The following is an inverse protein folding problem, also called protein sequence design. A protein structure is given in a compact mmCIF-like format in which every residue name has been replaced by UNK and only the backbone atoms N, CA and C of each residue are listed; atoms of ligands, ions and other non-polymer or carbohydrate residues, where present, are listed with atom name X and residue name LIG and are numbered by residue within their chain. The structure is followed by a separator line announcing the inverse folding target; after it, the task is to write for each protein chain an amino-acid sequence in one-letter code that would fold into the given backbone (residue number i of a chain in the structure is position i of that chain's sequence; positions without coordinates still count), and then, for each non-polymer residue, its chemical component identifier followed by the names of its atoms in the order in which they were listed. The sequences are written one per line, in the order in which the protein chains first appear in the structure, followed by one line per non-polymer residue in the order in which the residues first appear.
data_IF_779225382090
#
_entry.id   IF_779225382090
#
_cell.length_a   1.000
_cell.length_b   1.000
_cell.length_c   1.000
_cell.angle_alpha   90.00
_cell.angle_beta   90.00
_cell.angle_gamma   90.00
#
_symmetry.space_group_name_H-M   'P 1'
#
loop_
_entity.id
_entity.type
_entity.pdbx_description
1 polymer ?
#
# COMPACT_ATOMS: atom_id res chain seq x y z
N UNK A 1 -26.71 30.38 -13.68
CA UNK A 1 -26.41 29.37 -11.77
C UNK A 1 -27.03 30.52 -11.01
N UNK A 2 -27.27 30.09 -9.59
CA UNK A 2 -27.39 31.13 -8.82
C UNK A 2 -25.65 31.24 -8.03
N UNK A 3 -24.99 30.29 -8.21
CA UNK A 3 -23.13 30.38 -7.70
C UNK A 3 -22.59 31.22 -8.43
N UNK A 4 -22.63 31.26 -9.74
CA UNK A 4 -22.34 32.35 -10.83
C UNK A 4 -22.37 33.60 -10.65
N UNK A 5 -23.54 33.92 -9.92
CA UNK A 5 -24.47 35.43 -10.24
C UNK A 5 -23.43 36.10 -8.95
N UNK A 6 -23.38 34.95 -7.91
CA UNK A 6 -22.52 35.81 -6.27
C UNK A 6 -21.25 35.73 -6.63
N UNK A 7 -20.28 35.27 -7.35
CA UNK A 7 -19.10 35.15 -8.15
C UNK A 7 -19.05 36.40 -8.77
N UNK A 8 -19.55 36.42 -9.69
CA UNK A 8 -19.90 38.04 -10.59
C UNK A 8 -20.18 39.16 -9.69
N UNK A 9 -20.69 38.74 -9.03
CA UNK A 9 -20.85 39.99 -7.89
C UNK A 9 -19.80 40.51 -6.89
N UNK A 10 -18.76 39.35 -6.49
CA UNK A 10 -18.07 39.32 -5.50
C UNK A 10 -16.81 40.23 -6.96
N UNK A 11 -16.57 39.50 -7.52
CA UNK A 11 -15.79 39.71 -9.00
C UNK A 11 -15.80 41.89 -9.46
N UNK A 12 -17.40 41.88 -9.19
CA UNK A 12 -17.12 43.54 -9.79
C UNK A 12 -16.41 44.46 -8.27
N UNK A 13 -16.49 43.79 -7.28
CA UNK A 13 -15.81 44.64 -6.24
C UNK A 13 -14.20 44.36 -5.87
N UNK A 14 -13.62 43.58 -6.78
CA UNK A 14 -12.27 43.55 -6.78
C UNK A 14 -11.71 44.46 -7.16
N UNK A 15 -10.36 44.56 -7.26
CA UNK A 15 -9.46 45.99 -7.74
C UNK A 15 -9.34 45.56 -8.87
N UNK A 16 -9.48 46.67 -10.02
CA UNK A 16 -9.40 46.73 -11.46
C UNK A 16 -7.76 46.33 -12.14
N UNK A 17 -7.13 46.34 -11.23
CA UNK A 17 -5.88 45.86 -11.14
C UNK A 17 -5.03 44.55 -10.93
N UNK A 18 -5.68 43.75 -10.47
CA UNK A 18 -6.12 41.91 -10.06
C UNK A 18 -6.18 41.24 -11.37
N UNK A 19 -4.94 40.81 -11.78
CA UNK A 19 -5.03 39.40 -12.90
C UNK A 19 -5.97 38.95 -12.28
N UNK A 20 -6.34 37.78 -13.23
CA UNK A 20 -7.77 36.69 -12.72
C UNK A 20 -8.76 36.55 -11.51
N UNK A 21 -9.09 38.09 -12.23
CA UNK A 21 -10.36 38.62 -10.70
C UNK A 21 -11.64 37.66 -11.01
N UNK A 22 -12.07 36.87 -11.76
CA UNK A 22 -13.07 35.54 -11.53
C UNK A 22 -12.44 34.70 -10.68
N UNK A 23 -10.83 33.93 -10.87
CA UNK A 23 -10.80 32.90 -9.91
C UNK A 23 -10.05 33.45 -8.79
N UNK A 24 -10.28 34.54 -8.12
CA UNK A 24 -9.97 34.60 -7.07
C UNK A 24 -11.03 35.68 -6.30
N UNK A 25 -12.07 35.44 -6.91
CA UNK A 25 -13.56 35.81 -6.65
C UNK A 25 -14.22 34.38 -6.21
N UNK A 26 -13.89 33.07 -6.61
CA UNK A 26 -14.01 31.81 -7.02
C UNK A 26 -13.31 31.15 -5.39
N UNK A 27 -12.17 31.83 -5.43
CA UNK A 27 -10.92 30.88 -3.98
C UNK A 27 -11.87 31.88 -2.98
N UNK A 28 -12.16 33.21 -2.84
CA UNK A 28 -12.77 33.88 -1.78
C UNK A 28 -13.89 33.50 -1.71
N UNK A 29 -14.66 32.71 -2.57
CA UNK A 29 -15.79 32.43 -1.72
C UNK A 29 -15.97 30.96 -1.48
N UNK A 30 -15.11 30.28 -1.74
CA UNK A 30 -14.63 29.04 -1.01
C UNK A 30 -13.14 28.88 0.47
N UNK A 31 -13.64 30.10 0.85
CA UNK A 31 -12.38 30.35 1.61
C UNK A 31 -11.35 30.33 1.62
N UNK A 32 -10.15 30.14 0.55
CA UNK A 32 -9.07 29.86 0.62
C UNK A 32 -8.13 30.79 1.23
N UNK A 33 -7.56 30.21 2.43
CA UNK A 33 -6.83 31.44 3.47
C UNK A 33 -5.53 31.89 2.60
N UNK A 34 -4.94 31.07 1.64
CA UNK A 34 -3.41 31.70 0.92
C UNK A 34 -4.36 33.06 0.16
N UNK A 35 -5.36 32.96 -0.62
CA UNK A 35 -5.35 34.20 -0.79
C UNK A 35 -6.06 35.76 -0.96
N UNK A 36 -6.77 34.56 0.82
CA UNK A 36 -6.82 35.82 1.65
C UNK A 36 -5.63 36.50 2.42
N UNK A 37 -4.69 36.28 2.83
CA UNK A 37 -3.43 36.12 3.11
C UNK A 37 -2.46 37.23 1.92
N UNK A 38 -3.18 36.88 0.56
CA UNK A 38 -2.54 37.56 -0.27
C UNK A 38 -3.18 38.97 -0.61
N UNK A 39 -4.82 38.82 -0.52
CA UNK A 39 -5.08 40.46 -0.61
C UNK A 39 -5.16 41.29 0.45
N UNK A 40 -4.79 40.75 1.61
CA UNK A 40 -4.05 41.40 2.99
C UNK A 40 -2.83 42.44 2.84
N UNK A 41 -2.18 41.41 2.29
CA UNK A 41 -0.71 41.89 1.95
C UNK A 41 -0.48 42.39 0.68
N UNK A 42 -1.13 42.33 -0.63
CA UNK A 42 -1.40 43.34 -1.75
C UNK A 42 -1.99 44.24 -1.85
N UNK A 43 -2.94 44.90 -1.04
CA UNK A 43 -3.88 45.63 -0.75
C UNK A 43 -4.20 46.38 0.21
N UNK A 44 -4.80 47.57 0.71
CA UNK A 44 -5.45 47.93 1.71
C UNK A 44 -5.98 47.14 2.53
N UNK A 45 -6.14 47.31 3.64
CA UNK A 45 -7.20 46.37 4.65
C UNK A 45 -8.37 47.04 4.50
N UNK A 46 -8.28 48.35 4.83
CA UNK A 46 -9.86 49.17 4.09
C UNK A 46 -10.80 48.96 2.84
N UNK A 47 -9.94 47.85 2.45
CA UNK A 47 -10.52 48.03 0.22
C UNK A 47 -11.29 46.28 0.71
N UNK A 48 -10.36 45.52 1.55
CA UNK A 48 -10.69 44.01 0.99
C UNK A 48 -11.06 43.68 2.17
N UNK A 49 -11.71 44.30 3.58
CA UNK A 49 -12.76 43.99 4.54
C UNK A 49 -13.82 43.99 4.31
N UNK A 50 -14.74 44.93 3.56
CA UNK A 50 -15.97 44.99 3.10
C UNK A 50 -16.10 43.67 2.18
N UNK A 51 -14.87 43.03 1.17
CA UNK A 51 -15.20 41.97 0.41
C UNK A 51 -15.33 41.34 0.63
N UNK A 52 -14.32 40.53 1.96
CA UNK A 52 -14.65 39.71 2.66
C UNK A 52 -15.76 39.59 3.35
N UNK A 53 -16.44 40.46 4.28
CA UNK A 53 -17.88 40.47 5.06
C UNK A 53 -18.39 40.22 4.02
N UNK A 54 -18.91 40.96 2.97
CA UNK A 54 -19.99 40.31 1.90
C UNK A 54 -19.52 39.25 0.97
N UNK A 55 -18.39 38.43 1.07
CA UNK A 55 -18.41 37.22 0.45
C UNK A 55 -18.97 35.84 1.70
N UNK A 56 -18.37 36.13 2.69
CA UNK A 56 -18.57 35.37 3.90
C UNK A 56 -20.60 35.53 4.35
N UNK A 57 -20.92 36.39 3.95
CA UNK A 57 -22.64 36.72 3.89
C UNK A 57 -22.85 36.11 2.54
N UNK A 58 -22.73 36.15 1.50
CA UNK A 58 -23.08 35.25 0.42
C UNK A 58 -22.81 34.20 0.77
N UNK A 59 -21.70 33.49 1.20
CA UNK A 59 -21.56 32.09 1.78
C UNK A 59 -22.55 31.48 2.78
N UNK A 60 -23.18 32.32 3.67
CA UNK A 60 -24.15 32.21 4.56
C UNK A 60 -25.22 31.74 3.57
N UNK A 61 -25.31 32.11 2.45
CA UNK A 61 -27.13 31.93 1.62
C UNK A 61 -27.00 30.80 1.67
N UNK A 62 -25.99 29.42 0.98
CA UNK A 62 -25.83 28.63 0.85
C UNK A 62 -26.05 27.76 2.01
N UNK A 63 -26.90 26.80 1.91
CA UNK A 63 -26.69 25.61 2.66
C UNK A 63 -25.87 24.53 2.42
N UNK A 64 -25.06 24.29 3.63
CA UNK A 64 -23.54 23.23 3.50
C UNK A 64 -22.50 23.81 3.08
N UNK A 65 -21.67 23.39 2.80
CA UNK A 65 -20.08 23.55 2.65
C UNK A 65 -19.90 24.00 0.93
N UNK A 66 -20.20 25.30 0.53
CA UNK A 66 -19.65 25.84 -1.25
C UNK A 66 -18.65 25.26 -1.83
N UNK A 67 -17.77 25.26 -0.78
CA UNK A 67 -16.53 24.26 -1.35
C UNK A 67 -16.40 22.86 -1.91
N UNK A 68 -17.36 22.30 -0.87
CA UNK A 68 -17.54 21.09 -1.29
C UNK A 68 -18.51 21.03 -3.14
N UNK A 69 -19.39 21.83 -2.94
CA UNK A 69 -20.28 22.05 -3.90
C UNK A 69 -19.71 22.63 -5.73
N UNK A 70 -18.68 23.46 -5.08
CA UNK A 70 -17.89 24.04 -6.24
C UNK A 70 -17.14 22.83 -6.83
N UNK A 71 -15.85 22.26 -5.35
CA UNK A 71 -15.01 21.07 -5.89
C UNK A 71 -15.71 20.03 -6.79
N UNK A 72 -16.84 19.40 -6.58
CA UNK A 72 -18.02 18.35 -6.99
C UNK A 72 -18.12 18.66 -8.29
N UNK A 73 -18.58 20.00 -8.60
CA UNK A 73 -18.77 20.16 -10.08
C UNK A 73 -17.62 20.32 -10.96
N UNK A 74 -16.51 20.76 -10.28
CA UNK A 74 -15.23 20.62 -10.97
C UNK A 74 -14.86 18.99 -11.29
N UNK A 75 -15.04 18.35 -10.49
CA UNK A 75 -14.85 16.67 -10.41
C UNK A 75 -15.61 16.33 -11.45
N UNK A 76 -16.85 16.74 -11.36
CA UNK A 76 -17.93 16.57 -12.22
C UNK A 76 -17.68 16.85 -13.98
N UNK A 77 -17.44 17.88 -13.93
CA UNK A 77 -17.04 18.39 -14.96
C UNK A 77 -15.83 17.28 -15.77
N UNK A 78 -14.96 17.45 -15.15
CA UNK A 78 -13.70 16.88 -15.36
C UNK A 78 -13.95 15.46 -16.15
N UNK A 79 -14.95 14.88 -14.78
CA UNK A 79 -15.34 13.52 -15.52
C UNK A 79 -16.22 13.24 -16.83
N UNK A 80 -16.90 14.61 -16.54
CA UNK A 80 -17.83 13.55 -18.16
C UNK A 80 -17.00 14.60 -19.49
N UNK A 81 -16.32 15.92 -19.15
CA UNK A 81 -15.75 16.09 -20.74
C UNK A 81 -14.66 15.94 -20.92
N UNK A 82 -13.02 15.60 -19.53
CA UNK A 82 -12.12 15.48 -20.08
C UNK A 82 -11.90 13.80 -20.08
N UNK A 83 -12.04 13.18 -18.70
CA UNK A 83 -12.14 11.75 -18.84
C UNK A 83 -12.62 10.92 -19.50
N UNK A 84 -14.09 11.28 -19.74
CA UNK A 84 -14.68 10.39 -20.86
C UNK A 84 -14.31 10.47 -22.10
N UNK A 85 -13.49 11.24 -22.72
CA UNK A 85 -13.11 11.21 -23.92
C UNK A 85 -11.20 10.78 -24.18
N UNK A 86 -10.86 11.01 -23.02
CA UNK A 86 -9.49 10.46 -22.72
C UNK A 86 -9.23 9.37 -22.17
N UNK A 87 -10.07 9.19 -21.23
CA UNK A 87 -9.96 7.57 -21.00
C UNK A 87 -10.90 6.66 -21.72
N UNK A 88 -10.32 5.76 -21.89
CA UNK A 88 -10.80 4.34 -22.42
C UNK A 88 -10.83 3.36 -21.23
N UNK A 89 -11.60 3.31 -20.36
CA UNK A 89 -11.55 2.56 -19.63
C UNK A 89 -11.94 1.11 -19.99
N UNK A 90 -11.12 -0.06 -19.73
CA UNK A 90 -11.17 -1.48 -20.35
C UNK A 90 -12.03 -2.03 -19.42
N UNK A 91 -12.80 -2.61 -20.41
CA UNK A 91 -13.79 -3.60 -19.46
C UNK A 91 -12.88 -4.57 -18.92
N UNK A 92 -12.55 -4.48 -18.18
CA UNK A 92 -12.05 -6.10 -16.95
C UNK A 92 -13.46 -6.93 -16.71
N UNK A 93 -13.49 -7.46 -17.48
CA UNK A 93 -14.59 -8.48 -17.29
C UNK A 93 -13.92 -8.81 -15.85
N UNK A 94 -14.93 -9.21 -14.82
CA UNK A 94 -13.73 -9.94 -13.65
C UNK A 94 -14.19 -11.48 -13.82
N UNK A 95 -13.07 -11.89 -13.55
CA UNK A 95 -12.96 -13.48 -13.90
C UNK A 95 -14.08 -13.86 -12.44
N UNK A 96 -15.36 -13.99 -12.46
CA UNK A 96 -16.41 -14.38 -11.39
C UNK A 96 -16.16 -15.22 -10.57
N UNK A 97 -14.93 -16.33 -10.79
CA UNK A 97 -13.89 -16.92 -9.86
C UNK A 97 -13.35 -16.19 -8.54
N UNK A 98 -12.75 -15.00 -8.96
CA UNK A 98 -11.58 -14.37 -8.27
C UNK A 98 -12.59 -13.26 -7.33
N UNK A 99 -14.00 -12.86 -8.09
CA UNK A 99 -14.58 -12.50 -7.31
C UNK A 99 -15.23 -12.99 -5.87
N UNK A 100 -15.62 -14.45 -6.57
CA UNK A 100 -16.23 -15.21 -5.58
C UNK A 100 -15.31 -15.16 -4.41
N UNK A 101 -13.92 -15.94 -4.63
CA UNK A 101 -12.96 -15.87 -3.54
C UNK A 101 -12.65 -14.69 -3.06
N UNK A 102 -12.87 -13.71 -3.14
CA UNK A 102 -12.64 -12.60 -2.81
C UNK A 102 -13.56 -12.05 -1.91
N UNK A 103 -14.85 -12.44 -2.20
CA UNK A 103 -16.28 -12.48 -1.43
C UNK A 103 -15.94 -12.95 -0.33
N UNK A 104 -15.64 -14.38 -0.30
CA UNK A 104 -15.67 -15.28 0.98
C UNK A 104 -14.37 -14.99 1.58
N UNK A 105 -13.71 -14.59 1.25
CA UNK A 105 -12.51 -14.00 1.92
C UNK A 105 -12.54 -13.00 2.96
N UNK A 106 -13.44 -12.42 2.01
CA UNK A 106 -14.38 -10.82 2.98
C UNK A 106 -15.07 -10.96 4.28
N UNK A 107 -15.82 -12.40 4.14
CA UNK A 107 -16.45 -12.31 5.11
C UNK A 107 -16.40 -12.35 6.53
N UNK A 108 -16.84 -11.84 7.88
CA UNK A 108 -15.80 -11.66 8.76
C UNK A 108 -16.36 -13.28 9.89
N UNK A 109 -16.81 -14.05 8.93
CA UNK A 109 -17.05 -15.35 10.33
C UNK A 109 -16.84 -16.80 9.06
N UNK A 110 -16.17 -16.20 7.86
CA UNK A 110 -15.14 -17.39 6.84
C UNK A 110 -14.41 -17.00 6.51
N UNK A 111 -14.12 -15.40 6.60
CA UNK A 111 -12.48 -15.28 5.99
C UNK A 111 -11.55 -15.62 7.49
N UNK A 112 -11.65 -15.88 8.60
CA UNK A 112 -10.48 -15.97 9.75
C UNK A 112 -10.26 -17.99 9.33
N UNK A 113 -11.47 -19.08 8.72
CA UNK A 113 -11.05 -20.01 8.49
C UNK A 113 -10.47 -20.13 7.17
N UNK A 114 -10.94 -19.65 6.33
CA UNK A 114 -9.98 -19.71 5.04
C UNK A 114 -8.75 -18.85 5.14
N UNK A 115 -8.43 -17.97 6.01
CA UNK A 115 -6.79 -17.44 6.26
C UNK A 115 -5.92 -18.58 7.38
N UNK A 116 -6.71 -19.41 7.87
CA UNK A 116 -5.85 -20.47 8.82
C UNK A 116 -5.64 -21.59 7.86
N UNK A 117 -6.42 -21.65 6.97
CA UNK A 117 -6.40 -22.71 5.87
C UNK A 117 -5.08 -22.43 4.82
N UNK A 118 -5.04 -21.26 4.39
CA UNK A 118 -4.35 -20.69 3.45
C UNK A 118 -2.57 -20.75 4.35
N UNK A 119 -2.50 -20.76 5.50
CA UNK A 119 -1.34 -20.12 6.06
C UNK A 119 -0.96 -22.08 6.50
N UNK A 120 -2.18 -22.93 6.84
CA UNK A 120 -1.90 -24.60 7.04
C UNK A 120 -1.33 -24.75 5.63
N UNK A 121 -1.58 -24.07 4.57
CA UNK A 121 -1.46 -25.08 3.41
C UNK A 121 -0.24 -24.23 2.48
N UNK A 122 0.27 -23.24 3.06
CA UNK A 122 1.36 -22.57 2.43
C UNK A 122 2.45 -23.28 3.43
N UNK A 123 2.32 -23.39 4.85
CA UNK A 123 3.00 -23.83 5.95
C UNK A 123 3.37 -25.35 4.99
N UNK A 124 2.53 -26.68 4.70
CA UNK A 124 2.90 -27.48 4.31
C UNK A 124 3.47 -27.61 3.13
N UNK A 125 3.10 -26.85 2.08
CA UNK A 125 4.33 -26.63 0.70
C UNK A 125 5.12 -26.57 0.99
N UNK A 126 5.88 -25.44 1.88
CA UNK A 126 7.02 -25.10 2.18
C UNK A 126 8.04 -26.13 3.10
N UNK A 127 7.24 -26.59 4.12
CA UNK A 127 7.75 -27.73 4.96
C UNK A 127 8.12 -28.93 3.96
N UNK A 128 6.77 -29.63 2.74
CA UNK A 128 7.27 -30.44 2.39
C UNK A 128 8.12 -30.54 0.97
N UNK A 129 8.07 -29.04 0.58
CA UNK A 129 8.51 -29.04 -0.74
C UNK A 129 10.07 -28.36 -0.56
N UNK A 130 10.56 -27.75 0.25
CA UNK A 130 11.68 -27.18 0.91
C UNK A 130 12.43 -28.11 1.60
N UNK A 131 11.38 -28.86 2.29
CA UNK A 131 12.69 -30.25 2.29
C UNK A 131 13.16 -31.40 1.78
N UNK A 132 12.33 -31.65 0.50
CA UNK A 132 12.69 -32.26 -0.73
C UNK A 132 14.04 -31.78 -1.27
N UNK A 133 13.85 -30.74 -1.66
CA UNK A 133 14.92 -29.56 -2.13
C UNK A 133 16.16 -29.47 -1.64
N UNK A 134 15.89 -29.43 -0.28
CA UNK A 134 17.35 -29.33 0.23
C UNK A 134 17.73 -30.84 1.03
N UNK A 135 17.13 -31.74 1.05
CA UNK A 135 17.40 -33.51 0.86
C UNK A 135 18.13 -33.85 -0.70
N UNK A 136 17.54 -32.86 -1.39
CA UNK A 136 18.43 -33.44 -2.69
C UNK A 136 19.62 -32.61 -3.16
N UNK A 137 19.16 -31.29 -2.49
CA UNK A 137 20.89 -30.21 -2.33
C UNK A 137 21.82 -31.32 -1.62
N UNK A 138 21.50 -31.37 -0.37
CA UNK A 138 22.90 -32.08 0.59
C UNK A 138 23.27 -33.46 0.31
N UNK A 139 22.14 -34.37 -0.60
CA UNK A 139 22.47 -35.79 -1.67
C UNK A 139 23.35 -35.48 -2.98
N UNK A 140 23.39 -34.67 -3.28
CA UNK A 140 23.71 -34.18 -4.89
C UNK A 140 25.21 -33.13 -4.63
N UNK A 141 24.59 -32.06 -3.81
CA UNK A 141 25.99 -31.00 -3.81
C UNK A 141 26.81 -31.52 -2.58
N UNK A 142 26.61 -31.99 -1.11
CA UNK A 142 26.90 -31.89 0.24
C UNK A 142 27.71 -33.45 -0.05
N UNK A 143 27.63 -34.34 0.30
CA UNK A 143 27.60 -35.26 0.67
C UNK A 143 29.00 -35.77 -0.77
N UNK A 144 29.12 -35.53 -1.94
CA UNK A 144 30.28 -35.64 -2.43
C UNK A 144 31.42 -34.95 -2.14
N UNK A 145 30.82 -33.44 -1.55
CA UNK A 145 32.02 -32.60 -1.33
C UNK A 145 32.80 -32.99 -0.09
N UNK A 146 31.96 -33.15 1.58
CA UNK A 146 32.03 -34.04 2.28
C UNK A 146 33.12 -34.88 2.14
N UNK A 147 33.09 -36.19 1.32
CA UNK A 147 33.30 -37.09 1.32
C UNK A 147 34.81 -37.14 0.23
N UNK A 148 34.96 -35.55 0.05
CA UNK A 148 36.03 -35.50 -1.04
C UNK A 148 37.03 -35.34 -0.29
N UNK A 149 36.64 -34.17 0.83
CA UNK A 149 37.63 -33.26 1.76
C UNK A 149 37.77 -34.62 3.20
N UNK A 150 36.88 -35.51 3.27
CA UNK A 150 37.13 -36.46 4.28
C UNK A 150 38.20 -37.07 3.61
N UNK A 151 38.58 -37.78 2.00
CA UNK A 151 39.31 -38.06 1.79
C UNK A 151 40.55 -37.55 1.45
N UNK A 152 41.04 -36.04 1.79
CA UNK A 152 42.07 -35.48 1.60
C UNK A 152 42.93 -34.69 3.04
N UNK A 153 41.68 -35.00 3.87
CA UNK A 153 42.17 -34.58 5.51
C UNK A 153 41.52 -36.03 6.36
N UNK A 154 42.24 -36.73 6.88
CA UNK A 154 41.99 -37.89 7.56
C UNK A 154 41.83 -37.32 8.96
N UNK A 155 41.02 -37.91 9.85
CA UNK A 155 40.45 -37.18 11.25
C UNK A 155 41.48 -36.89 12.38
N UNK A 156 41.66 -35.57 12.42
CA UNK A 156 42.30 -34.41 13.03
C UNK A 156 41.51 -32.95 12.88
N UNK A 157 42.19 -32.64 14.07
CA UNK A 157 41.57 -30.68 14.24
C UNK A 157 41.39 -30.09 13.12
N UNK A 158 42.07 -30.24 11.90
CA UNK A 158 41.49 -29.43 10.79
C UNK A 158 40.65 -30.07 9.87
N UNK A 159 39.92 -31.47 10.11
CA UNK A 159 38.89 -32.02 9.79
C UNK A 159 37.98 -32.13 10.78
N UNK A 160 37.44 -31.74 12.08
CA UNK A 160 36.63 -31.59 12.58
C UNK A 160 36.12 -30.00 12.58
N UNK A 161 37.72 -29.17 13.00
CA UNK A 161 36.62 -27.63 12.53
C UNK A 161 36.56 -27.02 11.25
N UNK A 162 36.74 -27.91 10.15
CA UNK A 162 36.30 -27.53 8.80
C UNK A 162 35.16 -28.08 8.36
N UNK A 163 34.62 -29.59 9.18
CA UNK A 163 33.50 -30.42 7.81
C UNK A 163 33.16 -31.12 9.31
N UNK A 164 33.67 -31.88 10.63
CA UNK A 164 33.21 -32.17 11.84
C UNK A 164 31.71 -31.59 11.86
N UNK A 165 31.02 -31.52 13.22
CA UNK A 165 29.15 -31.83 12.55
C UNK A 165 29.28 -30.16 13.14
N UNK A 166 30.51 -29.34 13.76
CA UNK A 166 30.50 -28.11 14.08
C UNK A 166 31.08 -27.45 13.29
N UNK A 167 31.57 -27.89 12.13
CA UNK A 167 32.37 -27.42 11.80
C UNK A 167 32.43 -25.69 10.62
N UNK A 168 32.72 -24.87 10.58
CA UNK A 168 32.38 -23.70 9.87
C UNK A 168 32.19 -23.73 8.68
N UNK A 169 32.87 -25.03 7.95
CA UNK A 169 32.13 -25.06 6.34
C UNK A 169 30.62 -26.23 5.93
N UNK A 170 30.17 -27.14 7.25
CA UNK A 170 29.56 -28.07 7.57
C UNK A 170 28.06 -26.84 7.93
N UNK A 171 28.16 -26.72 9.35
CA UNK A 171 28.03 -25.71 9.79
C UNK A 171 26.88 -24.38 9.38
N UNK A 172 27.77 -23.61 9.08
CA UNK A 172 27.69 -21.86 8.66
C UNK A 172 27.56 -22.45 7.19
N UNK A 173 28.53 -22.58 6.22
CA UNK A 173 28.05 -22.51 4.22
C UNK A 173 26.98 -23.19 4.01
N UNK A 174 27.24 -24.84 4.51
CA UNK A 174 26.25 -25.31 3.61
C UNK A 174 25.33 -25.96 3.78
N UNK A 175 25.12 -25.18 5.22
CA UNK A 175 24.05 -25.71 5.90
C UNK A 175 22.73 -24.10 5.73
N UNK A 176 23.86 -23.24 5.32
CA UNK A 176 23.48 -21.48 4.64
C UNK A 176 22.39 -21.96 3.18
N UNK A 177 23.31 -22.61 2.16
CA UNK A 177 22.96 -22.86 1.01
C UNK A 177 22.01 -23.64 1.06
N UNK A 178 22.56 -25.21 1.52
CA UNK A 178 21.55 -26.32 1.51
C UNK A 178 20.01 -26.12 1.96
N UNK A 179 20.28 -25.82 3.18
CA UNK A 179 18.79 -25.96 4.00
C UNK A 179 18.34 -24.55 3.80
N UNK A 180 18.96 -23.55 4.28
CA UNK A 180 17.93 -22.17 4.25
C UNK A 180 17.69 -21.34 2.78
N UNK A 181 18.63 -21.61 2.01
CA UNK A 181 18.35 -20.86 0.66
C UNK A 181 16.94 -21.55 -0.06
N UNK A 182 16.85 -23.09 0.30
CA UNK A 182 15.84 -23.82 -0.39
C UNK A 182 14.78 -23.42 0.20
N UNK A 183 14.53 -23.57 1.62
CA UNK A 183 13.09 -22.68 2.22
C UNK A 183 12.85 -21.04 2.29
N UNK A 184 13.67 -20.15 2.04
CA UNK A 184 13.33 -18.73 1.58
C UNK A 184 13.07 -18.95 0.42
N UNK A 185 13.34 -19.61 -0.58
CA UNK A 185 13.51 -19.79 -1.87
C UNK A 185 11.81 -20.19 -2.49
N UNK A 186 11.18 -21.59 -1.41
CA UNK A 186 10.14 -21.86 -1.92
C UNK A 186 9.22 -20.64 -1.19
N UNK A 187 9.50 -20.31 0.16
CA UNK A 187 8.95 -19.50 0.57
C UNK A 187 8.18 -18.12 0.06
N UNK A 188 9.01 -17.39 -0.80
CA UNK A 188 9.04 -15.97 -1.70
C UNK A 188 8.70 -16.55 -2.40
N UNK A 189 8.47 -17.71 -3.22
CA UNK A 189 7.39 -17.79 -4.52
C UNK A 189 6.81 -18.10 -4.20
N UNK A 190 5.92 -18.93 -3.39
CA UNK A 190 4.68 -19.20 -2.63
C UNK A 190 3.65 -17.27 -2.10
N UNK A 191 4.75 -16.82 -1.05
CA UNK A 191 4.86 -15.31 -0.93
C UNK A 191 4.16 -14.70 -2.20
N UNK A 192 4.85 -14.81 -3.26
CA UNK A 192 4.66 -13.70 -4.77
C UNK A 192 3.88 -14.46 -5.64
N UNK A 193 3.26 -15.81 -5.38
CA UNK A 193 2.18 -16.45 -5.88
C UNK A 193 1.05 -16.04 -4.62
N UNK A 194 0.72 -15.79 -4.04
CA UNK A 194 -0.07 -15.43 -2.74
C UNK A 194 -0.85 -13.74 -3.01
N UNK A 195 0.64 -13.19 -3.11
CA UNK A 195 0.12 -11.69 -3.35
C UNK A 195 -0.61 -11.25 -4.93
N UNK A 196 0.46 -12.41 -6.44
CA UNK A 196 -0.62 -12.01 -7.35
C UNK A 196 -2.07 -12.14 -7.41
N UNK A 197 -2.54 -13.42 -6.37
CA UNK A 197 -3.59 -13.81 -6.28
C UNK A 197 -4.68 -12.08 -5.36
N UNK A 198 -3.97 -11.57 -4.91
CA UNK A 198 -4.03 -10.46 -4.28
C UNK A 198 -4.85 -11.13 -2.46
N UNK A 199 -4.34 -12.09 -2.13
CA UNK A 199 -4.69 -12.52 -1.13
C UNK A 199 -4.02 -11.96 -0.10
N UNK A 200 -2.55 -11.24 0.10
CA UNK A 200 -2.09 -10.47 0.90
C UNK A 200 -2.86 -8.88 0.66
N UNK A 201 -3.46 -8.52 -0.14
CA UNK A 201 -4.19 -7.47 0.20
C UNK A 201 -6.11 -7.53 0.88
N UNK A 202 -6.24 -8.47 0.83
CA UNK A 202 -7.68 -9.12 1.22
C UNK A 202 -7.20 -9.84 2.78
N UNK A 203 -6.10 -9.83 3.36
CA UNK A 203 -5.71 -10.56 4.50
C UNK A 203 -5.39 -8.76 5.22
N UNK A 204 -4.84 -8.21 4.57
CA UNK A 204 -4.51 -7.05 5.29
C UNK A 204 -5.57 -5.98 5.71
N UNK A 205 -7.11 -6.26 5.20
CA UNK A 205 -8.20 -6.00 5.77
C UNK A 205 -8.57 -6.78 6.68
N UNK A 206 -9.28 -7.77 6.56
CA UNK A 206 -9.20 -8.88 7.70
C UNK A 206 -8.78 -8.49 9.13
N UNK A 207 -6.95 -8.40 8.52
CA UNK A 207 -6.72 -8.05 10.29
C UNK A 207 -6.23 -6.93 10.91
N UNK A 208 -7.18 -5.91 9.70
CA UNK A 208 -6.86 -4.30 9.87
C UNK A 208 -7.63 -4.04 11.11
N UNK A 209 -8.83 -4.48 11.95
CA UNK A 209 -9.57 -4.69 13.02
C UNK A 209 -8.65 -4.96 14.04
N UNK A 210 -7.98 -6.06 13.84
CA UNK A 210 -6.95 -6.67 15.29
C UNK A 210 -6.05 -5.29 15.01
N UNK A 211 -5.40 -5.22 14.25
CA UNK A 211 -4.09 -4.09 14.47
C UNK A 211 -4.38 -2.70 14.71
N UNK A 212 -5.99 -2.10 14.32
CA UNK A 212 -6.14 -0.92 15.15
C UNK A 212 -6.52 -1.02 16.26
N UNK A 213 -6.98 -2.15 17.00
CA UNK A 213 -6.91 -2.29 18.86
C UNK A 213 -6.05 -2.17 19.32
N UNK A 214 -4.63 -2.69 18.43
CA UNK A 214 -3.65 -2.65 18.91
C UNK A 214 -2.86 -0.98 18.53
N UNK A 215 -3.54 -0.44 17.95
CA UNK A 215 -3.07 1.20 18.07
C UNK A 215 -1.98 0.83 16.67
N UNK A 216 -1.97 0.14 15.76
CA UNK A 216 -0.82 0.25 14.59
C UNK A 216 -1.86 -0.12 13.27
N UNK A 217 -1.09 0.46 12.00
CA UNK A 217 -1.84 0.88 10.79
C UNK A 217 -1.75 -0.71 10.00
N UNK A 218 -2.88 -1.14 9.45
CA UNK A 218 -2.96 -2.58 9.24
C UNK A 218 -1.78 -3.04 7.88
N UNK A 219 -0.90 -1.97 7.84
CA UNK A 219 0.23 -2.27 6.66
C UNK A 219 1.39 -2.79 7.60
N UNK A 220 1.42 -2.65 8.63
CA UNK A 220 2.54 -3.59 9.54
C UNK A 220 2.53 -4.79 9.72
N UNK A 221 2.07 -5.68 9.14
CA UNK A 221 1.62 -6.89 9.09
C UNK A 221 3.02 -7.53 8.34
N UNK A 222 3.13 -6.72 7.10
CA UNK A 222 4.39 -7.19 6.57
C UNK A 222 6.14 -7.07 7.10
N UNK A 223 5.88 -6.47 7.68
CA UNK A 223 6.97 -6.05 8.85
C UNK A 223 6.77 -7.21 9.64
N UNK A 224 6.29 -7.11 10.28
CA UNK A 224 5.57 -8.32 11.75
C UNK A 224 6.09 -9.97 11.22
N UNK A 225 5.70 -10.02 10.04
CA UNK A 225 6.06 -11.67 9.07
C UNK A 225 7.38 -11.45 8.98
N UNK A 226 7.92 -10.49 8.58
CA UNK A 226 9.63 -10.71 8.06
C UNK A 226 10.27 -10.91 9.72
N UNK A 227 10.18 -10.18 10.85
CA UNK A 227 10.48 -9.71 12.00
C UNK A 227 10.54 -11.26 12.51
N UNK A 228 9.46 -11.72 12.24
CA UNK A 228 9.31 -13.21 13.22
C UNK A 228 9.44 -14.35 12.39
N UNK A 229 9.74 -14.56 11.55
CA UNK A 229 10.75 -15.34 10.07
C UNK A 229 12.09 -15.10 10.80
N UNK A 230 12.61 -14.59 11.20
CA UNK A 230 13.87 -14.55 11.55
C UNK A 230 14.31 -14.84 12.63
N UNK A 231 13.32 -15.70 13.66
CA UNK A 231 13.88 -16.24 14.97
C UNK A 231 13.61 -17.56 14.81
N UNK A 232 14.90 -18.05 14.21
CA UNK A 232 15.35 -19.36 14.48
C UNK A 232 16.66 -19.60 15.16
#
# INVERSE_FOLDING_TARGET
DTIEKEISAIESMLPENLSYRHEVSILLMMNDPFIVDYLEKAYDKAKIEPIKEKASERRRQFRGDISRVISKRRSEWVDSSIAAEVVRKQKTVPREFSQGFARLSRHPVFGIPILLMIVYVTYLLVVNVANNIAEWMNSVLWVPIENGITGIFPAGFWHDFLIGDYGILSLGLANAIITVLPILSVFFILLHILEDIGYLSNLSVLTKRVFERLGLSGAAIMPLVLGFGCKT
#
